data_IF_886498802729
#
_entry.id   IF_886498802729
#
_cell.length_a   1.000
_cell.length_b   1.000
_cell.length_c   1.000
_cell.angle_alpha   90.00
_cell.angle_beta   90.00
_cell.angle_gamma   90.00
#
_symmetry.space_group_name_H-M   'P 1'
#
loop_
_entity.id
_entity.type
_entity.pdbx_description
1 polymer ?
#
# COMPACT_ATOMS: atom_id res chain seq x y z
N UNK A 1 67.13 -25.28 -0.68
CA UNK A 1 66.68 -25.14 0.70
C UNK A 1 65.79 -23.71 0.55
N UNK A 2 64.23 -24.36 1.29
CA UNK A 2 63.20 -22.85 1.64
C UNK A 2 63.57 -21.49 1.36
N UNK A 3 62.51 -20.31 1.37
CA UNK A 3 61.17 -20.42 1.76
C UNK A 3 60.45 -19.97 0.86
N UNK A 4 59.14 -20.50 0.22
CA UNK A 4 58.08 -20.05 0.16
C UNK A 4 57.29 -19.30 1.64
N UNK A 5 56.91 -17.57 1.67
CA UNK A 5 55.76 -17.14 2.41
C UNK A 5 54.53 -16.88 2.17
N UNK A 6 53.72 -17.94 2.55
CA UNK A 6 52.87 -17.65 2.08
C UNK A 6 52.28 -16.65 3.36
N UNK A 7 51.31 -15.60 2.27
CA UNK A 7 50.35 -13.93 3.73
C UNK A 7 48.78 -15.21 3.54
N UNK A 8 48.67 -15.55 4.65
CA UNK A 8 47.64 -16.02 4.61
C UNK A 8 46.67 -14.85 4.99
N UNK A 9 45.70 -14.45 3.58
CA UNK A 9 44.53 -13.31 4.09
C UNK A 9 43.58 -13.50 5.55
N UNK A 10 43.54 -13.26 6.57
CA UNK A 10 42.56 -12.93 7.16
C UNK A 10 41.02 -12.53 6.57
N UNK A 11 40.07 -13.16 6.32
CA UNK A 11 39.07 -12.62 6.10
C UNK A 11 37.99 -12.54 7.17
N UNK A 12 37.79 -11.12 7.64
CA UNK A 12 36.64 -10.70 8.43
C UNK A 12 35.98 -10.56 7.86
N UNK A 13 35.11 -11.87 8.06
CA UNK A 13 33.43 -11.96 7.79
C UNK A 13 32.51 -10.72 8.67
N UNK A 14 32.44 -9.54 8.55
CA UNK A 14 31.48 -8.69 9.02
C UNK A 14 29.74 -9.21 8.73
N UNK A 15 29.51 -9.75 10.06
CA UNK A 15 27.99 -9.93 10.07
C UNK A 15 27.68 -8.90 10.41
N UNK A 16 26.83 -8.19 9.24
CA UNK A 16 25.40 -6.80 10.06
C UNK A 16 24.78 -7.76 10.52
N UNK A 17 24.84 -7.28 11.82
CA UNK A 17 23.53 -6.90 12.55
C UNK A 17 22.43 -5.62 12.30
N UNK A 18 21.71 -6.08 11.25
CA UNK A 18 20.88 -5.53 11.27
C UNK A 18 19.88 -4.96 12.29
N UNK A 19 19.77 -4.25 13.15
CA UNK A 19 19.02 -3.79 13.83
C UNK A 19 17.29 -3.22 13.07
N UNK A 20 17.01 -4.14 13.41
CA UNK A 20 15.43 -3.96 13.06
C UNK A 20 14.94 -2.57 13.66
N UNK A 21 15.37 -1.32 13.45
CA UNK A 21 15.10 0.13 13.45
C UNK A 21 14.03 0.08 12.60
N UNK A 22 12.75 0.27 12.87
CA UNK A 22 11.53 1.09 12.34
C UNK A 22 11.96 2.51 11.76
N UNK A 23 11.94 2.68 10.54
CA UNK A 23 11.95 3.54 9.71
C UNK A 23 10.66 4.34 10.03
N UNK A 24 11.38 6.08 10.01
CA UNK A 24 10.17 6.89 10.58
C UNK A 24 10.04 6.65 9.10
N UNK A 25 8.36 7.18 8.93
CA UNK A 25 7.98 7.40 7.77
C UNK A 25 8.60 8.50 6.28
N UNK A 26 8.89 7.94 5.45
CA UNK A 26 9.45 9.28 4.96
C UNK A 26 8.82 10.40 4.16
N UNK A 27 9.21 11.64 3.68
CA UNK A 27 8.32 12.46 3.10
C UNK A 27 7.85 11.92 2.43
N UNK A 28 6.49 12.39 1.92
CA UNK A 28 5.74 12.09 1.11
C UNK A 28 6.24 12.33 0.16
N UNK A 29 5.73 11.63 -1.28
CA UNK A 29 6.26 11.92 -2.55
C UNK A 29 4.86 11.82 -3.39
N UNK A 30 5.08 12.10 -4.76
CA UNK A 30 4.48 11.63 -5.85
C UNK A 30 2.69 12.03 -5.31
N UNK A 31 2.02 10.99 -5.03
CA UNK A 31 0.19 11.42 -4.48
C UNK A 31 -0.15 11.51 -3.40
N UNK A 32 0.14 12.55 -2.71
CA UNK A 32 0.21 12.94 -1.21
C UNK A 32 -1.13 13.01 -0.60
N UNK A 33 -2.46 12.91 -1.79
CA UNK A 33 -3.53 13.22 -1.34
C UNK A 33 -4.69 11.61 -1.41
N UNK A 34 -5.51 11.79 -1.06
CA UNK A 34 -6.63 10.79 -0.85
C UNK A 34 -5.95 9.51 -0.57
N UNK A 35 -4.99 9.50 0.68
CA UNK A 35 -4.38 8.23 1.58
C UNK A 35 -4.75 7.93 2.27
N UNK A 36 -6.01 8.55 2.98
CA UNK A 36 -6.48 8.35 4.20
C UNK A 36 -7.04 6.95 4.08
N UNK A 37 -6.86 5.73 5.53
CA UNK A 37 -7.19 4.97 5.35
C UNK A 37 -6.96 3.74 3.80
N UNK A 38 -6.29 3.33 4.03
CA UNK A 38 -5.35 2.66 2.47
C UNK A 38 -6.02 1.09 2.50
N UNK A 39 -6.35 0.61 1.93
CA UNK A 39 -6.38 -0.62 1.67
C UNK A 39 -5.59 -1.00 0.48
N UNK A 40 -4.48 -1.97 -0.04
CA UNK A 40 -3.51 -1.84 -1.20
C UNK A 40 -3.97 -3.83 -1.39
N UNK A 41 -3.91 -3.58 -2.86
CA UNK A 41 -3.79 -5.22 -3.16
C UNK A 41 -3.27 -5.14 -4.40
N UNK A 42 -2.10 -6.21 -4.63
CA UNK A 42 -1.84 -6.50 -5.89
C UNK A 42 -2.05 -7.45 -6.77
N UNK A 43 -2.87 -7.27 -8.43
CA UNK A 43 -3.17 -8.04 -9.39
C UNK A 43 -2.80 -9.12 -9.57
N UNK A 44 -2.81 -10.45 -10.26
CA UNK A 44 -1.87 -11.25 -10.86
C UNK A 44 -0.90 -10.78 -12.18
N UNK A 45 -1.11 -9.63 -12.75
CA UNK A 45 -0.39 -8.87 -13.92
C UNK A 45 0.47 -7.90 -12.95
N UNK A 46 0.50 -7.85 -12.16
CA UNK A 46 1.92 -7.08 -10.96
C UNK A 46 1.47 -5.99 -10.79
N UNK A 47 0.23 -5.04 -11.39
CA UNK A 47 -0.44 -4.11 -10.77
C UNK A 47 -0.84 -3.84 -9.40
N UNK A 48 -0.38 -2.63 -8.95
CA UNK A 48 -0.63 -2.60 -7.71
C UNK A 48 -2.52 -1.33 -7.93
N UNK A 49 -3.16 -1.89 -6.98
CA UNK A 49 -4.57 -1.18 -6.52
C UNK A 49 -4.15 -0.59 -4.99
N UNK A 50 -4.72 0.81 -4.67
CA UNK A 50 -4.95 1.42 -3.38
C UNK A 50 -6.23 1.86 -3.50
N UNK A 51 -7.22 1.56 -2.91
CA UNK A 51 -8.23 2.54 -2.40
C UNK A 51 -8.36 3.41 -0.97
N UNK A 52 -8.86 4.50 -0.89
CA UNK A 52 -8.76 5.07 0.28
C UNK A 52 -10.03 5.81 0.45
N UNK A 53 -10.15 6.23 1.89
CA UNK A 53 -11.05 6.86 2.03
C UNK A 53 -11.25 8.17 1.44
N UNK A 54 -12.73 8.74 1.30
CA UNK A 54 -12.95 10.14 0.49
C UNK A 54 -13.25 10.13 -0.93
N UNK A 55 -14.34 10.84 -1.39
CA UNK A 55 -15.11 11.05 -2.26
C UNK A 55 -15.85 9.68 -2.90
N UNK A 56 -15.94 8.86 -1.90
CA UNK A 56 -17.02 7.82 -2.41
C UNK A 56 -15.83 6.40 -3.10
N UNK A 57 -14.58 6.28 -1.43
CA UNK A 57 -13.41 5.10 -1.99
C UNK A 57 -12.80 5.82 -3.19
N UNK A 58 -11.66 6.39 -3.29
CA UNK A 58 -10.42 6.87 -4.30
C UNK A 58 -9.96 5.86 -4.33
N UNK A 59 -9.53 6.05 -6.18
CA UNK A 59 -9.25 4.20 -6.72
C UNK A 59 -7.66 4.98 -7.00
N UNK A 60 -7.08 4.32 -6.73
CA UNK A 60 -5.08 5.02 -7.79
C UNK A 60 -4.87 3.19 -8.09
N UNK A 61 -4.20 3.41 -9.58
CA UNK A 61 -3.45 2.28 -9.59
C UNK A 61 -1.66 2.67 -9.38
N UNK A 62 -0.77 1.73 -9.28
CA UNK A 62 0.87 1.65 -10.27
C UNK A 62 1.17 0.77 -10.31
N UNK A 63 2.57 0.85 -11.07
CA UNK A 63 3.16 -0.79 -11.31
C UNK A 63 4.19 -1.02 -10.52
N UNK A 64 3.95 -0.03 -9.47
CA UNK A 64 5.18 -0.66 -8.10
C UNK A 64 4.16 -0.15 -6.73
N UNK A 65 4.89 -0.66 -5.65
CA UNK A 65 4.34 -0.35 -4.37
C UNK A 65 4.61 1.06 -3.59
N UNK A 66 5.57 1.13 -4.45
CA UNK A 66 5.90 2.64 -4.20
C UNK A 66 6.00 3.65 -5.31
N UNK A 67 4.64 3.24 -6.12
CA UNK A 67 4.51 4.17 -7.16
C UNK A 67 4.94 4.02 -8.44
N UNK A 68 4.68 4.87 -9.66
CA UNK A 68 4.16 6.01 -9.30
C UNK A 68 2.47 5.82 -9.39
N UNK A 69 1.37 6.14 -8.54
CA UNK A 69 0.32 6.21 -7.92
C UNK A 69 -0.55 7.23 -9.03
N UNK A 70 -1.55 6.43 -9.62
CA UNK A 70 -2.34 7.59 -10.73
C UNK A 70 -3.77 7.37 -10.51
N UNK A 71 -4.49 8.56 -10.26
CA UNK A 71 -5.76 8.23 -9.84
C UNK A 71 -6.17 7.59 -11.11
N UNK A 72 -7.35 6.68 -10.40
CA UNK A 72 -8.64 6.16 -11.52
C UNK A 72 -9.96 6.34 -11.47
N UNK A 73 -10.43 7.54 -10.64
CA UNK A 73 -11.66 7.61 -10.14
C UNK A 73 -11.98 7.42 -8.55
N UNK A 74 -13.00 6.96 -8.34
CA UNK A 74 -13.87 6.74 -7.33
C UNK A 74 -14.77 5.29 -7.32
N UNK A 75 -15.01 4.14 -6.14
CA UNK A 75 -15.78 3.02 -6.48
C UNK A 75 -17.26 3.72 -6.04
N UNK A 76 -17.51 4.49 -5.79
CA UNK A 76 -18.67 4.78 -5.55
C UNK A 76 -18.67 6.62 -5.89
N UNK A 77 -18.57 7.15 -6.93
CA UNK A 77 -18.62 7.93 -7.57
C UNK A 77 -19.86 9.11 -7.13
N UNK A 78 -21.28 8.44 -6.69
CA UNK A 78 -22.54 8.66 -6.86
C UNK A 78 -22.61 8.55 -5.24
N UNK A 79 -21.78 8.40 -4.28
CA UNK A 79 -21.91 7.82 -2.83
C UNK A 79 -22.51 6.52 -2.66
N UNK A 80 -22.22 6.11 -1.47
CA UNK A 80 -23.38 4.97 -1.02
C UNK A 80 -24.47 4.89 -1.03
N UNK A 81 -25.29 3.60 -1.40
CA UNK A 81 -26.60 3.65 -1.43
C UNK A 81 -27.07 3.47 -0.42
N UNK A 82 -26.26 2.88 0.93
CA UNK A 82 -26.34 2.67 2.31
C UNK A 82 -27.10 3.93 2.75
N UNK A 83 -28.65 3.82 3.28
CA UNK A 83 -29.14 4.73 4.07
C UNK A 83 -29.74 4.14 5.40
N UNK A 84 -28.32 4.55 6.66
CA UNK A 84 -28.70 4.49 7.52
C UNK A 84 -29.37 6.39 8.79
N UNK A 85 -30.09 5.83 8.95
CA UNK A 85 -30.80 7.33 9.68
C UNK A 85 -31.50 8.40 8.87
N UNK A 86 -31.97 9.37 9.50
CA UNK A 86 -32.13 10.39 7.80
C UNK A 86 -31.30 11.39 7.34
N UNK A 87 -30.07 11.26 7.29
CA UNK A 87 -28.70 11.70 7.30
C UNK A 87 -28.50 11.13 5.72
N UNK A 88 -27.43 11.58 4.98
CA UNK A 88 -26.40 11.06 4.12
C UNK A 88 -25.44 10.34 5.10
N UNK A 89 -25.00 9.51 4.14
CA UNK A 89 -23.71 8.42 4.45
C UNK A 89 -22.48 8.91 3.84
N UNK A 90 -21.51 8.68 4.30
CA UNK A 90 -20.03 8.97 3.91
C UNK A 90 -19.41 6.99 3.80
N UNK A 91 -18.71 6.89 3.06
CA UNK A 91 -17.82 5.67 2.61
C UNK A 91 -16.60 5.56 2.87
N UNK A 92 -15.88 5.41 4.17
CA UNK A 92 -14.74 5.53 5.32
C UNK A 92 -13.66 4.08 5.41
N UNK A 93 -12.73 3.79 5.09
CA UNK A 93 -11.77 2.56 5.49
C UNK A 93 -12.02 1.65 4.53
N UNK A 94 -11.89 1.63 3.63
CA UNK A 94 -12.10 0.29 3.07
C UNK A 94 -10.79 -0.74 3.02
N UNK A 95 -11.47 -2.07 2.98
CA UNK A 95 -10.86 -2.41 2.64
C UNK A 95 -10.98 -3.75 1.93
N UNK A 96 -10.15 -4.55 0.56
CA UNK A 96 -9.59 -5.30 -0.62
C UNK A 96 -9.35 -6.49 -0.32
N UNK A 97 -10.21 -7.44 -0.58
CA UNK A 97 -9.35 -8.65 -0.76
C UNK A 97 -10.14 -9.51 -1.96
N UNK A 98 -8.96 -10.54 -2.50
CA UNK A 98 -9.34 -11.78 -3.60
C UNK A 98 -9.93 -12.72 -2.97
N UNK A 99 -10.99 -13.56 -3.16
CA UNK A 99 -11.23 -14.16 -2.83
C UNK A 99 -11.90 -15.34 -4.18
N UNK A 100 -11.19 -16.62 -4.86
CA UNK A 100 -11.37 -16.80 -5.53
C UNK A 100 -10.67 -16.41 -7.13
N UNK A 101 -11.63 -15.74 -8.16
CA UNK A 101 -10.85 -14.96 -9.28
C UNK A 101 -11.80 -13.53 -9.08
N UNK A 102 -12.82 -13.39 -7.88
CA UNK A 102 -13.60 -12.01 -7.24
C UNK A 102 -12.85 -11.38 -6.52
N UNK A 103 -12.82 -9.96 -6.64
CA UNK A 103 -12.20 -8.92 -5.96
C UNK A 103 -13.36 -8.46 -4.90
N UNK A 104 -13.49 -8.39 -3.70
CA UNK A 104 -14.42 -8.09 -3.14
C UNK A 104 -13.98 -6.75 -2.04
N UNK A 105 -14.81 -6.06 -2.00
CA UNK A 105 -14.00 -4.35 -1.38
C UNK A 105 -15.61 -3.83 -0.21
N UNK A 106 -14.86 -4.14 1.06
CA UNK A 106 -15.47 -4.06 2.11
C UNK A 106 -15.39 -2.15 1.94
N UNK A 107 -16.54 -1.65 2.80
CA UNK A 107 -15.80 -0.48 3.24
C UNK A 107 -16.94 -0.03 4.55
N UNK A 108 -16.47 1.08 5.39
CA UNK A 108 -17.81 1.41 6.34
C UNK A 108 -18.71 2.46 6.16
N UNK A 109 -19.97 2.31 6.42
CA UNK A 109 -20.57 3.59 6.11
C UNK A 109 -20.99 4.34 7.02
N UNK A 110 -20.13 5.40 7.25
CA UNK A 110 -20.46 6.85 8.54
C UNK A 110 -21.20 7.77 8.02
N UNK A 111 -21.84 8.13 9.41
CA UNK A 111 -22.69 9.79 8.89
C UNK A 111 -21.74 10.78 8.97
N UNK A 112 -22.23 11.12 7.56
CA UNK A 112 -21.87 12.68 7.33
C UNK A 112 -21.99 13.87 8.82
#
# INVERSE_FOLDING_TARGET
>A
MAKFSSITTLGLSMLSMTTGAYVNPGACSGVCVNTHDPSIIRRADGTYFRFSTGGGIAVHSAPDLTGPWEYKGAVLPDGTNIKLWDGKMDAWAPDVHLVGDTYYLYYSAVRD
#
